data_IF_908701554045
#
_entry.id   IF_908701554045
#
_cell.length_a   1.000
_cell.length_b   1.000
_cell.length_c   1.000
_cell.angle_alpha   90.00
_cell.angle_beta   90.00
_cell.angle_gamma   90.00
#
_symmetry.space_group_name_H-M   'P 1'
#
loop_
_entity.id
_entity.type
_entity.pdbx_description
1 polymer ?
#
# COMPACT_ATOMS: atom_id res chain seq x y z
N UNK A 1 18.87 -1.30 2.83
CA UNK A 1 17.35 -2.22 3.95
C UNK A 1 16.65 -1.33 4.90
N UNK A 2 17.62 0.10 5.37
CA UNK A 2 17.16 0.72 6.50
C UNK A 2 16.42 1.65 5.85
N UNK A 3 16.39 2.07 4.69
CA UNK A 3 15.42 2.75 4.12
C UNK A 3 13.74 2.60 3.73
N UNK A 4 13.81 1.18 3.56
CA UNK A 4 12.54 1.03 3.18
C UNK A 4 11.86 0.43 5.00
N UNK A 5 12.60 -0.09 5.41
CA UNK A 5 12.00 -0.56 7.10
C UNK A 5 11.60 1.15 7.53
N UNK A 6 12.25 1.68 7.55
CA UNK A 6 11.97 3.33 8.11
C UNK A 6 10.73 4.04 7.03
N UNK A 7 10.82 3.73 6.38
CA UNK A 7 9.19 3.95 5.27
C UNK A 7 8.19 3.71 5.73
N UNK A 8 7.90 2.03 6.03
CA UNK A 8 7.45 1.16 6.68
C UNK A 8 6.67 1.20 7.87
N UNK A 9 7.49 1.84 9.28
CA UNK A 9 7.56 2.48 10.54
C UNK A 9 6.71 3.28 10.12
N UNK A 10 7.28 4.52 9.54
CA UNK A 10 7.04 5.86 9.36
C UNK A 10 5.43 6.02 8.73
N UNK A 11 5.63 5.09 7.42
CA UNK A 11 4.29 5.04 6.68
C UNK A 11 2.81 4.48 8.03
N UNK A 12 3.13 3.46 8.69
CA UNK A 12 2.11 2.73 9.73
C UNK A 12 1.66 4.25 10.74
N UNK A 13 2.63 4.77 10.96
CA UNK A 13 2.58 5.76 12.28
C UNK A 13 1.35 6.81 11.56
N UNK A 14 1.91 7.19 10.19
CA UNK A 14 1.10 8.13 9.66
C UNK A 14 -0.33 7.87 9.26
N UNK A 15 -0.79 6.78 8.76
CA UNK A 15 -1.49 6.15 8.68
C UNK A 15 -2.21 5.90 9.97
N UNK A 16 -1.95 5.51 10.53
CA UNK A 16 -2.63 5.24 12.07
C UNK A 16 -2.72 7.20 12.47
N UNK A 17 -2.35 7.72 12.03
CA UNK A 17 -2.61 8.97 12.81
C UNK A 17 -3.86 9.75 11.74
N UNK A 18 -3.56 9.19 10.88
CA UNK A 18 -5.08 9.59 10.07
C UNK A 18 -6.30 8.61 10.15
N UNK A 19 -6.17 7.66 10.67
CA UNK A 19 -7.02 7.21 11.33
C UNK A 19 -7.74 7.09 12.29
N UNK A 20 -6.63 8.29 13.27
CA UNK A 20 -7.09 8.29 14.93
C UNK A 20 -7.99 9.18 14.49
N UNK A 21 -7.96 10.36 13.86
CA UNK A 21 -8.40 11.82 13.48
C UNK A 21 -9.63 11.66 13.03
N UNK A 22 -9.81 10.62 12.82
CA UNK A 22 -12.00 10.31 12.18
C UNK A 22 -12.69 9.28 12.79
N UNK A 23 -13.94 9.54 13.08
CA UNK A 23 -14.60 8.77 14.09
C UNK A 23 -14.78 7.62 13.47
N UNK A 24 -15.69 6.55 14.37
CA UNK A 24 -15.88 5.31 13.57
C UNK A 24 -17.36 5.58 12.61
N UNK A 25 -18.49 6.34 12.47
CA UNK A 25 -19.35 6.26 11.81
C UNK A 25 -18.82 6.87 10.85
N UNK A 26 -17.93 7.75 10.92
CA UNK A 26 -16.83 8.28 9.37
C UNK A 26 -16.25 7.01 8.09
N UNK A 27 -15.56 5.98 9.21
CA UNK A 27 -15.07 5.22 8.73
C UNK A 27 -16.29 4.36 8.54
N UNK A 28 -17.03 3.72 8.92
CA UNK A 28 -18.47 3.08 8.59
C UNK A 28 -18.65 3.56 6.94
N UNK A 29 -18.72 4.47 6.28
CA UNK A 29 -19.04 4.92 5.51
C UNK A 29 -18.13 5.02 4.31
N UNK A 30 -18.04 5.40 2.90
CA UNK A 30 -17.84 5.43 1.74
C UNK A 30 -16.21 5.99 2.20
N UNK A 31 -15.08 5.40 1.80
CA UNK A 31 -14.03 5.45 1.49
C UNK A 31 -13.63 6.53 0.29
N UNK A 32 -12.71 6.90 0.29
CA UNK A 32 -12.23 7.99 -0.95
C UNK A 32 -11.76 7.21 -2.05
N UNK A 33 -11.79 5.52 -2.38
CA UNK A 33 -11.52 4.59 -3.54
C UNK A 33 -13.11 3.93 -3.90
N UNK A 34 -13.32 4.09 -5.24
CA UNK A 34 -14.54 3.75 -5.69
C UNK A 34 -15.07 2.17 -5.46
N UNK A 35 -15.98 2.54 -5.03
CA UNK A 35 -16.96 1.34 -4.28
C UNK A 35 -16.46 0.64 -3.31
N UNK A 36 -15.87 1.25 -2.43
CA UNK A 36 -14.72 0.56 -1.02
C UNK A 36 -15.77 1.46 -0.12
N UNK A 37 -15.74 0.57 1.16
CA UNK A 37 -16.12 1.40 2.40
C UNK A 37 -15.09 1.68 2.64
N UNK A 38 -14.79 2.29 4.25
CA UNK A 38 -13.68 2.47 5.59
C UNK A 38 -13.21 1.26 5.80
N UNK A 39 -14.97 0.25 6.06
CA UNK A 39 -14.62 -1.10 6.65
C UNK A 39 -13.82 -2.04 5.34
N UNK A 40 -13.67 -1.67 4.37
CA UNK A 40 -13.58 -2.72 3.47
C UNK A 40 -11.52 -2.28 3.09
N UNK A 41 -11.54 -1.12 3.25
CA UNK A 41 -10.18 -0.18 3.22
C UNK A 41 -9.41 -1.12 4.24
N UNK A 42 -9.76 -0.84 5.34
CA UNK A 42 -9.22 -1.39 6.77
C UNK A 42 -9.07 -2.60 6.99
N UNK A 43 -10.14 -3.78 6.02
CA UNK A 43 -10.02 -5.06 5.96
C UNK A 43 -8.69 -5.40 4.93
N UNK A 44 -8.85 -4.71 4.08
CA UNK A 44 -7.75 -4.92 3.14
C UNK A 44 -6.33 -4.63 3.75
N UNK A 45 -6.47 -3.62 4.24
CA UNK A 45 -4.95 -3.06 4.79
C UNK A 45 -4.07 -3.58 6.32
N UNK A 46 -5.51 -4.42 6.93
CA UNK A 46 -5.03 -5.63 7.72
C UNK A 46 -4.59 -6.69 7.18
N UNK A 47 -5.28 -7.32 5.92
CA UNK A 47 -5.27 -8.55 5.63
C UNK A 47 -3.40 -8.84 4.42
N UNK A 48 -2.99 -7.28 4.06
CA UNK A 48 -2.44 -6.98 3.31
C UNK A 48 -1.26 -7.61 4.15
N UNK A 49 -0.76 -6.59 5.67
CA UNK A 49 0.19 -7.40 6.78
C UNK A 49 -0.21 -8.68 7.10
N UNK A 50 -1.13 -9.21 7.18
CA UNK A 50 -1.32 -10.75 7.14
C UNK A 50 0.07 -11.62 5.95
N UNK A 51 -0.57 -11.18 4.83
CA UNK A 51 -0.09 -11.51 3.36
C UNK A 51 1.25 -11.55 3.65
N UNK A 52 1.79 -10.24 4.13
CA UNK A 52 3.41 -9.87 4.13
C UNK A 52 4.06 -10.61 4.91
N UNK A 53 3.47 -11.22 5.74
CA UNK A 53 3.94 -11.97 7.27
C UNK A 53 4.07 -13.57 6.97
N UNK A 54 3.35 -13.60 6.04
CA UNK A 54 2.80 -15.06 4.87
C UNK A 54 4.39 -14.79 4.25
N UNK A 55 4.74 -14.26 3.66
CA UNK A 55 5.96 -14.06 3.16
C UNK A 55 7.06 -14.08 4.40
N UNK A 56 7.10 -13.10 5.38
CA UNK A 56 8.40 -13.22 5.84
C UNK A 56 8.36 -14.90 6.63
N UNK A 57 7.50 -15.40 7.09
CA UNK A 57 7.60 -16.33 6.95
C UNK A 57 7.96 -17.94 6.13
N UNK A 58 7.87 -17.79 4.94
CA UNK A 58 8.36 -18.37 3.72
C UNK A 58 10.15 -17.94 3.94
N UNK A 59 10.33 -16.84 4.22
CA UNK A 59 11.90 -16.57 4.02
C UNK A 59 12.59 -16.80 5.09
N UNK A 60 11.92 -17.14 6.33
CA UNK A 60 12.51 -17.95 7.32
C UNK A 60 12.93 -19.55 7.31
N UNK A 61 11.80 -20.30 6.78
CA UNK A 61 12.03 -21.36 6.98
C UNK A 61 11.89 -22.05 5.36
N UNK A 62 12.02 -21.35 4.73
CA UNK A 62 11.79 -21.70 3.40
C UNK A 62 11.12 -22.47 2.80
N UNK A 63 9.75 -22.50 3.62
CA UNK A 63 8.51 -23.16 2.95
C UNK A 63 7.44 -22.63 2.38
N UNK A 64 7.06 -22.49 1.13
CA UNK A 64 6.50 -21.95 0.50
C UNK A 64 5.02 -21.12 0.91
N UNK A 65 5.13 -19.85 1.20
CA UNK A 65 3.36 -19.63 1.43
C UNK A 65 2.85 -18.16 0.85
N UNK A 66 2.39 -19.14 0.66
CA UNK A 66 1.99 -17.49 -1.06
C UNK A 66 1.25 -16.53 0.18
N UNK A 67 0.62 -15.15 -0.37
CA UNK A 67 0.31 -13.87 0.11
C UNK A 67 -0.81 -14.20 0.42
N UNK A 68 -1.22 -14.96 -0.68
CA UNK A 68 -3.12 -14.95 -1.05
C UNK A 68 -2.83 -16.57 -1.70
N UNK A 69 -3.79 -17.55 -1.67
CA UNK A 69 -3.92 -19.01 -2.10
C UNK A 69 -4.72 -18.82 -3.34
N UNK A 70 -5.10 -17.66 -3.71
CA UNK A 70 -5.78 -17.14 -4.72
C UNK A 70 -6.42 -15.73 -4.93
N UNK A 71 -6.76 -15.58 -6.23
CA UNK A 71 -7.71 -14.12 -6.19
C UNK A 71 -8.77 -14.07 -4.88
N UNK A 72 -9.97 -15.07 -5.21
CA UNK A 72 -10.95 -15.35 -4.72
C UNK A 72 -10.77 -15.69 -3.56
N UNK A 73 -9.61 -16.43 -3.04
CA UNK A 73 -9.62 -16.64 -1.37
C UNK A 73 -9.25 -14.98 -0.76
N UNK A 74 -8.45 -13.86 -1.52
CA UNK A 74 -7.71 -12.80 -1.49
C UNK A 74 -9.44 -12.15 -1.29
N UNK A 75 -10.28 -12.00 -2.19
CA UNK A 75 -11.69 -11.21 -1.72
C UNK A 75 -12.33 -11.68 -0.37
N UNK A 76 -12.28 -13.23 -0.53
CA UNK A 76 -13.26 -13.25 0.18
C UNK A 76 -12.49 -13.00 2.03
N UNK A 77 -11.18 -13.09 1.94
CA UNK A 77 -10.24 -12.37 3.30
C UNK A 77 -10.79 -11.13 3.43
N UNK A 78 -11.01 -9.89 2.46
CA UNK A 78 -11.40 -9.08 2.80
C UNK A 78 -12.81 -8.79 3.08
N UNK A 79 -13.66 -9.01 2.02
CA UNK A 79 -15.40 -9.38 2.22
C UNK A 79 -15.32 -9.57 3.76
N UNK A 80 -15.08 -10.66 3.94
CA UNK A 80 -15.49 -11.62 5.31
C UNK A 80 -14.79 -10.36 6.96
N UNK A 81 -13.62 -9.47 6.52
CA UNK A 81 -13.08 -8.76 7.27
C UNK A 81 -14.01 -7.60 7.41
N UNK A 82 -14.65 -7.01 6.39
CA UNK A 82 -15.30 -5.79 6.31
C UNK A 82 -16.52 -5.69 7.07
N UNK A 83 -16.88 -7.15 6.87
CA UNK A 83 -18.31 -7.52 7.79
C UNK A 83 -18.25 -7.31 9.82
N UNK A 84 -16.78 -6.64 10.15
CA UNK A 84 -16.65 -6.85 11.27
C UNK A 84 -16.48 -5.87 11.51
N UNK A 85 -17.04 -5.03 13.04
CA UNK A 85 -17.33 -3.98 13.65
C UNK A 85 -15.94 -3.16 13.58
N UNK A 86 -15.87 -1.72 13.21
CA UNK A 86 -14.78 -0.85 13.04
C UNK A 86 -13.65 -0.52 14.07
N UNK A 87 -14.25 -0.76 15.26
CA UNK A 87 -13.30 -1.35 16.85
C UNK A 87 -12.99 -2.43 16.28
N UNK A 88 -13.02 -3.69 16.08
CA UNK A 88 -12.52 -4.32 15.63
C UNK A 88 -11.29 -4.34 14.26
N UNK A 89 -12.17 -3.53 13.27
CA UNK A 89 -10.71 -3.39 12.41
C UNK A 89 -9.69 -2.50 13.15
N UNK A 90 -10.06 -1.44 12.91
CA UNK A 90 -8.73 -0.84 13.82
C UNK A 90 -8.00 -1.63 14.84
N UNK A 91 -7.83 -2.50 15.67
CA UNK A 91 -7.29 -3.43 16.41
C UNK A 91 -6.73 -4.44 15.43
N UNK A 92 -7.51 -4.84 14.38
CA UNK A 92 -6.89 -5.65 13.95
C UNK A 92 -5.76 -5.02 12.46
N UNK A 93 -5.62 -3.60 12.22
CA UNK A 93 -4.74 -3.44 11.58
C UNK A 93 -3.45 -3.24 12.63
N UNK A 94 -3.64 -2.99 13.82
CA UNK A 94 -2.72 -2.74 14.53
C UNK A 94 -1.94 -3.85 15.07
N UNK A 95 -2.73 -5.21 15.12
CA UNK A 95 -2.02 -6.70 15.40
C UNK A 95 -1.51 -7.18 14.50
N UNK A 96 -1.99 -6.92 12.86
CA UNK A 96 -1.08 -7.24 12.08
C UNK A 96 0.32 -6.67 11.52
N UNK A 97 -0.02 -5.46 11.68
CA UNK A 97 1.27 -4.69 11.90
C UNK A 97 2.25 -5.42 12.78
N UNK A 98 1.98 -5.49 13.91
CA UNK A 98 3.01 -5.61 15.01
C UNK A 98 3.52 -7.70 14.74
N UNK A 99 2.45 -8.33 13.84
CA UNK A 99 2.96 -9.51 13.82
C UNK A 99 4.20 -9.86 12.57
N UNK A 100 3.52 -8.57 11.28
CA UNK A 100 4.73 -8.65 10.61
C UNK A 100 6.36 -7.78 10.84
N UNK A 101 5.85 -6.65 12.19
CA UNK A 101 7.18 -6.33 12.63
C UNK A 101 8.23 -7.36 13.29
N UNK A 102 7.25 -8.06 13.73
CA UNK A 102 8.11 -9.28 15.14
C UNK A 102 8.39 -10.28 13.99
N UNK A 103 7.44 -10.38 12.77
CA UNK A 103 8.43 -11.56 12.01
C UNK A 103 9.72 -11.22 10.87
N UNK A 104 9.25 -9.85 10.99
CA UNK A 104 10.38 -9.23 9.96
C UNK A 104 11.52 -9.55 11.13
N UNK A 105 11.32 -8.92 12.63
CA UNK A 105 12.52 -8.72 13.64
C UNK A 105 13.57 -9.38 13.60
N UNK A 106 12.96 -10.78 13.50
CA UNK A 106 13.29 -12.28 13.34
C UNK A 106 13.90 -12.92 12.54
N UNK A 107 13.81 -11.98 11.13
CA UNK A 107 14.79 -12.52 10.09
C UNK A 107 16.65 -12.54 9.84
N UNK A 108 17.12 -13.10 9.98
CA UNK A 108 18.63 -12.86 9.82
C UNK A 108 18.78 -12.72 8.51
N UNK A 109 20.37 -11.99 8.27
CA UNK A 109 20.69 -11.20 7.06
C UNK A 109 20.55 -12.39 6.07
N UNK A 110 20.86 -13.55 6.08
CA UNK A 110 20.62 -14.74 5.07
C UNK A 110 19.14 -15.25 4.73
N UNK A 111 18.04 -14.79 5.70
CA UNK A 111 16.75 -15.00 5.12
C UNK A 111 16.00 -13.83 4.48
N UNK A 112 16.62 -12.61 4.79
CA UNK A 112 16.49 -11.42 4.12
C UNK A 112 16.77 -11.26 2.34
N UNK A 113 17.47 -12.24 2.58
CA UNK A 113 17.94 -12.72 0.71
C UNK A 113 17.29 -13.63 0.07
N UNK A 114 16.04 -15.28 0.79
CA UNK A 114 15.90 -16.12 0.19
C UNK A 114 14.65 -14.81 -0.84
N UNK A 115 14.57 -15.87 -1.82
CA UNK A 115 13.65 -15.93 -2.64
C UNK A 115 11.64 -16.09 -2.23
N UNK A 116 10.99 -14.98 -2.41
CA UNK A 116 9.72 -15.25 -2.01
C UNK A 116 8.75 -14.72 -3.47
N UNK A 117 7.67 -15.06 -3.45
CA UNK A 117 6.97 -14.79 -4.20
C UNK A 117 5.44 -13.93 -4.69
N UNK A 118 5.45 -12.51 -4.83
CA UNK A 118 4.45 -11.77 -4.41
C UNK A 118 3.09 -12.40 -5.33
N UNK A 119 1.79 -11.77 -4.56
CA UNK A 119 1.02 -11.69 -5.52
C UNK A 119 0.01 -11.69 -6.72
N UNK A 120 1.64 -10.86 -7.26
CA UNK A 120 1.86 -10.70 -8.94
C UNK A 120 2.57 -12.04 -10.14
N UNK A 121 3.20 -13.08 -9.04
CA UNK A 121 3.80 -14.34 -9.33
C UNK A 121 5.39 -13.64 -9.90
N UNK A 122 5.90 -12.37 -9.11
CA UNK A 122 7.53 -12.26 -9.40
C UNK A 122 8.02 -12.55 -8.24
N UNK A 123 9.39 -13.62 -8.21
CA UNK A 123 10.04 -13.82 -7.32
C UNK A 123 11.01 -12.88 -7.06
N UNK A 124 11.16 -12.27 -5.99
CA UNK A 124 12.17 -11.27 -5.44
C UNK A 124 12.46 -11.43 -4.01
N UNK A 125 13.91 -10.97 -3.64
CA UNK A 125 13.96 -11.37 -2.34
C UNK A 125 13.39 -10.87 -0.90
N UNK A 126 13.32 -11.45 -0.01
CA UNK A 126 12.34 -11.09 1.22
C UNK A 126 12.69 -9.64 1.74
N UNK A 127 13.53 -9.15 1.05
CA UNK A 127 13.52 -7.25 1.87
C UNK A 127 13.18 -6.75 0.89
N UNK A 128 12.25 -7.09 -0.05
CA UNK A 128 10.86 -6.44 -1.03
C UNK A 128 10.29 -6.38 -0.22
N UNK A 129 9.91 -7.11 0.90
CA UNK A 129 8.83 -6.74 2.25
C UNK A 129 8.57 -5.85 2.59
N UNK A 130 9.63 -4.49 2.59
CA UNK A 130 9.07 -3.58 3.57
C UNK A 130 8.23 -2.18 2.74
N UNK A 131 9.10 -2.51 1.45
CA UNK A 131 8.62 -1.94 0.14
C UNK A 131 7.56 -1.94 -0.22
N UNK A 132 6.67 -3.27 -0.08
CA UNK A 132 5.30 -3.77 -0.65
C UNK A 132 4.87 -2.99 0.70
N UNK A 133 5.41 -2.97 1.89
CA UNK A 133 3.95 -2.09 2.76
C UNK A 133 3.92 -1.03 2.95
N UNK A 134 5.29 -0.38 2.99
CA UNK A 134 5.26 1.10 2.84
C UNK A 134 4.11 1.75 1.30
N UNK A 135 4.57 1.20 0.43
CA UNK A 135 3.24 1.83 -0.76
C UNK A 135 1.58 1.39 0.08
N UNK A 136 1.45 -0.02 1.11
CA UNK A 136 -0.25 0.24 1.18
C UNK A 136 -0.75 1.37 2.00
N UNK A 137 0.39 1.56 3.29
CA UNK A 137 -0.01 2.43 4.06
C UNK A 137 0.52 3.86 3.84
N UNK A 138 1.14 4.22 3.09
CA UNK A 138 1.25 5.28 2.91
C UNK A 138 0.20 6.12 1.91
N UNK A 139 -0.17 5.32 0.56
CA UNK A 139 -1.30 5.26 -0.29
C UNK A 139 -2.68 5.50 0.47
N UNK A 140 -2.85 4.45 0.88
CA UNK A 140 -4.25 3.71 1.57
C UNK A 140 -4.23 5.20 3.00
N UNK A 141 -3.59 5.73 3.08
CA UNK A 141 -3.46 6.94 4.11
C UNK A 141 -4.20 7.98 3.92
N UNK A 142 -4.13 7.88 2.23
CA UNK A 142 -4.79 8.88 1.45
C UNK A 142 -6.12 8.78 1.04
N UNK A 143 -6.97 7.10 0.94
CA UNK A 143 -7.97 6.67 0.51
C UNK A 143 -8.80 6.56 1.57
N UNK A 144 -8.50 7.13 3.10
CA UNK A 144 -9.41 7.12 4.08
C UNK A 144 -10.35 8.65 3.77
N UNK A 145 -11.56 8.37 4.70
CA UNK A 145 -12.40 9.34 4.47
C UNK A 145 -12.31 10.65 4.29
N UNK A 146 -11.26 11.06 5.61
CA UNK A 146 -10.90 12.50 5.65
C UNK A 146 -9.39 12.48 5.60
N UNK A 147 -8.75 11.77 4.55
CA UNK A 147 -7.66 10.99 4.26
C UNK A 147 -6.28 12.07 3.98
N UNK A 148 -5.15 11.32 4.65
CA UNK A 148 -4.07 11.73 4.18
C UNK A 148 -3.87 12.52 2.97
N UNK A 149 -2.45 13.22 2.97
CA UNK A 149 -2.54 14.06 1.47
C UNK A 149 -1.25 13.63 1.38
N UNK A 150 -0.45 13.29 -0.25
CA UNK A 150 0.64 13.01 -0.69
C UNK A 150 1.82 14.16 -0.38
N UNK A 151 1.00 15.18 0.12
CA UNK A 151 2.39 16.55 0.40
C UNK A 151 3.23 15.43 1.94
N UNK A 152 2.54 14.50 2.35
CA UNK A 152 2.90 14.55 3.82
C UNK A 152 3.94 13.72 3.87
N UNK A 153 4.17 12.48 2.72
CA UNK A 153 5.02 11.60 1.94
C UNK A 153 6.57 12.35 2.32
N UNK A 154 7.60 11.51 2.38
CA UNK A 154 8.94 11.47 2.64
C UNK A 154 9.53 11.80 1.07
N UNK A 155 10.10 12.30 0.68
CA UNK A 155 10.72 12.79 -0.53
C UNK A 155 11.27 12.08 -1.11
N UNK A 156 11.98 11.12 -0.42
CA UNK A 156 12.89 9.56 -1.48
C UNK A 156 12.10 8.94 -1.05
N UNK A 157 10.67 8.30 -0.64
CA UNK A 157 9.72 7.56 -0.66
C UNK A 157 8.68 8.08 -1.69
N UNK A 158 8.73 9.26 -1.98
CA UNK A 158 8.20 10.49 -3.01
C UNK A 158 8.56 9.49 -4.40
N UNK A 159 10.01 10.04 -4.28
CA UNK A 159 10.65 9.81 -5.22
C UNK A 159 10.54 8.17 -6.38
N UNK A 160 10.68 7.39 -4.96
CA UNK A 160 11.01 5.78 -5.17
C UNK A 160 9.64 5.22 -5.71
N UNK A 161 8.68 5.97 -5.26
CA UNK A 161 7.26 5.37 -5.59
C UNK A 161 7.18 6.07 -6.67
N UNK A 162 7.20 7.47 -7.30
CA UNK A 162 7.15 7.71 -8.69
C UNK A 162 7.85 6.57 -9.67
N UNK A 163 9.17 6.47 -9.16
CA UNK A 163 9.72 4.99 -10.10
C UNK A 163 9.11 4.09 -10.20
N UNK A 164 8.73 2.99 -9.23
CA UNK A 164 7.84 2.28 -9.12
C UNK A 164 6.66 2.15 -9.90
N UNK A 165 6.28 3.57 -10.11
CA UNK A 165 4.72 3.69 -10.65
C UNK A 165 5.07 3.60 -12.00
N UNK A 166 5.71 4.15 -12.52
CA UNK A 166 6.35 4.61 -13.53
C UNK A 166 6.31 3.18 -14.48
N UNK A 167 7.43 2.25 -13.93
CA UNK A 167 7.80 0.99 -14.23
C UNK A 167 6.53 0.23 -14.38
N UNK A 168 5.89 0.29 -13.93
CA UNK A 168 4.70 -0.65 -13.46
C UNK A 168 3.73 -0.14 -14.78
N UNK A 169 3.50 1.24 -14.75
CA UNK A 169 2.82 1.52 -15.66
C UNK A 169 3.22 1.60 -17.30
N UNK A 170 4.29 1.69 -17.44
CA UNK A 170 4.75 0.92 -18.79
C UNK A 170 5.07 -0.48 -19.34
N UNK A 171 4.64 -1.10 -18.34
CA UNK A 171 4.16 -2.99 -18.50
C UNK A 171 2.60 -2.94 -18.97
N UNK A 172 1.77 -1.71 -18.54
CA UNK A 172 0.34 -1.53 -19.21
C UNK A 172 0.34 -0.94 -20.40
N UNK A 173 1.93 -0.84 -21.40
CA UNK A 173 1.64 0.72 -22.42
C UNK A 173 1.10 1.83 -21.97
N UNK A 174 1.05 2.43 -21.01
CA UNK A 174 0.60 3.55 -20.23
C UNK A 174 2.02 4.35 -20.11
N UNK A 175 2.59 5.24 -21.76
CA UNK A 175 3.43 5.84 -21.67
C UNK A 175 2.73 7.03 -21.13
N UNK A 176 3.75 7.59 -19.82
CA UNK A 176 3.19 8.92 -18.87
C UNK A 176 4.43 9.58 -18.96
N UNK A 177 4.32 10.99 -20.30
CA UNK A 177 5.67 12.07 -20.06
C UNK A 177 4.83 13.61 -19.48
N UNK A 178 4.86 13.49 -18.23
CA UNK A 178 3.64 14.58 -17.35
C UNK A 178 4.91 14.90 -16.56
N UNK A 179 5.15 16.27 -15.99
CA UNK A 179 5.86 16.78 -15.38
C UNK A 179 5.05 17.46 -14.02
N UNK A 180 5.70 17.76 -12.93
CA UNK A 180 4.92 18.19 -11.74
C UNK A 180 6.01 18.53 -10.25
N UNK A 181 4.88 18.58 -9.50
CA UNK A 181 5.78 18.67 -8.40
C UNK A 181 5.38 16.97 -8.31
N UNK A 182 6.40 16.19 -6.99
CA UNK A 182 6.56 15.17 -6.74
C UNK A 182 5.21 14.45 -6.25
N UNK A 183 4.54 15.35 -5.58
CA UNK A 183 3.10 14.72 -4.56
C UNK A 183 2.41 14.47 -5.59
N UNK A 184 1.54 15.49 -6.55
CA UNK A 184 1.38 15.83 -7.63
C UNK A 184 1.46 14.38 -8.41
N UNK A 185 2.40 14.11 -8.56
CA UNK A 185 2.95 13.39 -9.78
C UNK A 185 2.65 12.18 -9.22
N UNK A 186 3.34 11.38 -7.64
CA UNK A 186 2.66 10.71 -7.50
C UNK A 186 0.88 10.28 -7.22
N UNK A 187 0.41 11.24 -6.68
CA UNK A 187 -0.98 10.91 -6.43
C UNK A 187 -1.82 10.71 -8.04
N UNK A 188 -1.05 11.27 -9.00
CA UNK A 188 -2.23 11.03 -10.33
C UNK A 188 -1.36 9.92 -10.84
N UNK A 189 -0.45 9.08 -11.13
CA UNK A 189 0.66 8.06 -11.36
C UNK A 189 0.15 6.51 -10.57
N UNK A 190 -0.58 7.10 -9.41
CA UNK A 190 -1.10 6.30 -8.50
C UNK A 190 -2.61 6.41 -8.86
N UNK A 191 -3.31 6.64 -9.31
CA UNK A 191 -4.50 6.93 -10.00
C UNK A 191 -5.37 7.50 -8.37
N UNK A 192 -5.08 8.53 -8.48
CA UNK A 192 -5.80 9.02 -6.91
C UNK A 192 -6.02 10.57 -7.15
N UNK A 193 -5.70 11.44 -8.27
CA UNK A 193 -5.57 12.76 -8.63
C UNK A 193 -6.70 13.21 -9.52
N UNK A 194 -7.17 13.71 -9.48
CA UNK A 194 -8.43 14.52 -10.18
C UNK A 194 -7.30 15.99 -10.88
N UNK A 195 -7.77 16.46 -11.69
CA UNK A 195 -6.74 17.64 -12.37
C UNK A 195 -6.06 18.52 -11.55
N UNK A 196 -4.90 18.30 -11.56
CA UNK A 196 -3.60 19.22 -10.50
C UNK A 196 -3.02 20.35 -12.10
N UNK A 197 -3.46 21.65 -11.83
CA UNK A 197 -3.10 22.52 -12.76
C UNK A 197 -1.47 22.52 -12.94
N UNK A 198 -0.79 21.89 -11.97
CA UNK A 198 0.75 22.17 -11.80
C UNK A 198 0.80 20.61 -12.93
N UNK A 199 0.14 19.65 -12.99
CA UNK A 199 0.71 18.79 -13.87
C UNK A 199 0.96 19.22 -15.61
N UNK A 200 1.77 18.68 -15.81
CA UNK A 200 2.04 19.56 -17.58
C UNK A 200 2.37 17.85 -18.49
N UNK A 201 1.72 18.18 -19.10
CA UNK A 201 1.78 16.86 -20.28
C UNK A 201 2.53 18.08 -21.22
N UNK A 202 3.27 17.23 -22.63
CA UNK A 202 4.45 17.46 -23.12
C UNK A 202 3.95 18.71 -24.40
N UNK A 203 2.18 18.35 -24.60
CA UNK A 203 1.41 19.09 -25.40
C UNK A 203 0.70 20.38 -24.53
N UNK A 204 0.87 20.53 -23.46
CA UNK A 204 -0.11 21.38 -22.46
C UNK A 204 -1.63 21.03 -22.46
N UNK A 205 -1.73 19.54 -22.60
CA UNK A 205 -3.08 19.11 -22.39
C UNK A 205 -3.35 18.69 -20.90
N UNK A 206 -4.32 18.55 -20.50
CA UNK A 206 -4.93 18.08 -18.89
C UNK A 206 -3.77 16.09 -18.72
N UNK A 207 -3.35 15.61 -17.90
CA UNK A 207 -3.30 14.29 -18.12
C UNK A 207 -4.17 13.61 -18.23
N UNK A 208 -4.16 11.72 -18.50
CA UNK A 208 -5.44 11.35 -18.67
C UNK A 208 -5.27 10.96 -17.19
N UNK A 209 -6.98 10.34 -17.01
CA UNK A 209 -7.50 9.83 -15.99
C UNK A 209 -6.61 8.30 -15.61
N UNK A 210 -5.71 7.99 -14.56
CA UNK A 210 -5.54 6.95 -14.61
C UNK A 210 -6.08 5.82 -14.09
N UNK A 211 -6.42 4.64 -14.29
CA UNK A 211 -7.09 3.42 -12.98
C UNK A 211 -6.25 3.58 -11.74
N UNK A 212 -6.84 3.23 -10.44
CA UNK A 212 -6.18 2.75 -9.43
C UNK A 212 -4.60 1.73 -9.28
N UNK A 213 -3.61 2.26 -8.70
CA UNK A 213 -2.63 1.24 -9.02
C UNK A 213 -2.74 -0.02 -7.75
N UNK A 214 -2.99 0.21 -6.79
CA UNK A 214 -3.48 -0.64 -5.91
C UNK A 214 -4.88 -0.71 -5.21
#
# INVERSE_FOLDING_TARGET
MTSAVDWMVSGHEYFASCLAAIDDATVAGPSRLPGWSGRTLLSHVGHNARALGRLAHWAATGEPTPMYASTQARADEIDAGASWSVQRLRGFVEEEQERLADALDGLTDTMWRNEVVTAQGRAVPATTIPWLRSRELWIHACDLPAGGDFTAFPRDFLEALIDDALARRATQEIVVDVDGPPADLARWLTGRGDFSPQLRTATGAPPPALPAWL
#
